data_IF_121490801826
#
_entry.id   IF_121490801826
#
_cell.length_a   1.000
_cell.length_b   1.000
_cell.length_c   1.000
_cell.angle_alpha   90.00
_cell.angle_beta   90.00
_cell.angle_gamma   90.00
#
_symmetry.space_group_name_H-M   'P 1'
#
loop_
_entity.id
_entity.type
_entity.pdbx_description
1 polymer ?
#
# COMPACT_ATOMS: atom_id res chain seq x y z
N UNK A 1 3.63 3.47 4.56
CA UNK A 1 3.18 3.12 3.37
C UNK A 1 2.04 4.49 2.64
N UNK A 2 1.67 4.71 3.52
CA UNK A 2 1.00 5.83 2.93
C UNK A 2 1.14 7.05 2.19
N UNK A 3 2.64 7.70 2.88
CA UNK A 3 2.97 8.96 1.96
C UNK A 3 3.89 8.51 1.21
N UNK A 4 3.98 7.72 0.40
CA UNK A 4 4.17 7.78 -1.34
C UNK A 4 3.23 7.58 -2.45
N UNK A 5 1.62 7.75 -1.52
CA UNK A 5 0.76 7.31 -2.62
C UNK A 5 0.13 9.14 -2.86
N UNK A 6 0.31 9.59 -4.06
CA UNK A 6 -0.30 10.78 -4.12
C UNK A 6 -1.52 11.00 -4.04
N UNK A 7 -2.59 12.02 -3.86
CA UNK A 7 -4.16 12.02 -4.33
C UNK A 7 -3.92 13.41 -4.96
N UNK A 8 -5.00 13.35 -6.23
CA UNK A 8 -5.24 14.74 -7.28
C UNK A 8 -5.52 15.50 -6.62
N UNK A 9 -6.77 15.16 -5.59
CA UNK A 9 -7.00 16.53 -4.62
C UNK A 9 -7.42 16.28 -3.69
N UNK A 10 -7.06 16.20 -2.13
CA UNK A 10 -8.03 15.79 -0.86
C UNK A 10 -9.19 16.39 -0.90
N UNK A 11 -10.45 15.51 -0.88
CA UNK A 11 -12.25 15.72 -0.92
C UNK A 11 -12.23 16.14 0.14
N UNK A 12 -12.42 17.40 0.59
CA UNK A 12 -12.72 18.00 2.04
C UNK A 12 -14.17 17.11 2.52
N UNK A 13 -14.59 15.82 2.10
CA UNK A 13 -15.59 14.93 3.01
C UNK A 13 -14.65 13.62 3.62
N UNK A 14 -13.50 13.79 3.30
CA UNK A 14 -12.82 12.28 4.05
C UNK A 14 -11.20 13.34 4.51
N UNK A 15 -11.37 14.74 4.81
CA UNK A 15 -10.06 15.08 5.15
C UNK A 15 -10.65 16.75 5.94
N UNK A 16 -10.74 16.38 7.04
CA UNK A 16 -10.45 18.12 8.28
C UNK A 16 -9.36 18.34 8.16
N UNK A 17 -9.15 19.40 7.07
CA UNK A 17 -8.00 20.35 6.93
C UNK A 17 -7.81 21.49 8.36
N UNK A 18 -6.66 21.12 9.48
CA UNK A 18 -6.20 22.12 10.53
C UNK A 18 -5.91 23.17 9.39
N UNK A 19 -6.06 24.47 9.14
CA UNK A 19 -4.62 26.09 9.21
C UNK A 19 -3.40 25.41 9.02
N UNK A 20 -3.25 25.17 8.31
CA UNK A 20 -1.92 24.48 7.66
C UNK A 20 -1.84 23.61 6.75
N UNK A 21 -2.73 22.35 6.94
CA UNK A 21 -2.70 21.37 6.14
C UNK A 21 -2.81 21.53 4.64
N UNK A 22 -1.88 21.76 3.93
CA UNK A 22 -1.53 21.63 2.32
C UNK A 22 -1.39 20.05 2.17
N UNK A 23 -0.95 19.07 2.79
CA UNK A 23 -1.02 17.70 2.32
C UNK A 23 -1.54 17.09 0.76
N UNK A 24 -1.03 16.91 0.15
CA UNK A 24 -1.44 16.03 -1.34
C UNK A 24 -0.76 15.06 -1.40
N UNK A 25 -0.81 13.72 -0.05
CA UNK A 25 -0.15 12.50 0.35
C UNK A 25 -1.44 11.99 1.22
N UNK A 26 -1.17 10.92 0.69
CA UNK A 26 -2.46 9.92 1.75
C UNK A 26 -1.99 9.75 3.04
N UNK A 27 -2.23 10.34 4.27
CA UNK A 27 -2.30 10.21 5.43
C UNK A 27 -3.11 9.07 6.01
N UNK A 28 -2.67 8.46 7.25
CA UNK A 28 -3.32 7.55 8.12
C UNK A 28 -4.60 8.24 8.50
N UNK A 29 -5.35 9.21 8.32
CA UNK A 29 -6.10 10.04 9.02
C UNK A 29 -7.24 9.97 7.67
N UNK A 30 -6.75 9.73 6.71
CA UNK A 30 -7.88 9.97 5.89
C UNK A 30 -8.60 8.80 5.53
N UNK A 31 -9.98 8.61 5.58
CA UNK A 31 -10.83 7.98 5.72
C UNK A 31 -11.00 6.71 4.85
N UNK A 32 -10.06 6.91 3.11
CA UNK A 32 -9.98 6.32 1.96
C UNK A 32 -8.68 5.53 2.43
N UNK A 33 -7.72 5.80 2.94
CA UNK A 33 -6.50 5.72 3.06
C UNK A 33 -5.54 3.99 3.33
N UNK A 34 -6.83 3.34 3.85
CA UNK A 34 -6.59 1.90 3.95
C UNK A 34 -6.50 1.35 2.48
N UNK A 35 -7.76 1.57 2.13
CA UNK A 35 -8.27 1.68 0.74
C UNK A 35 -7.08 1.97 -0.42
N UNK A 36 -7.35 2.63 -0.39
CA UNK A 36 -6.42 3.91 -1.96
C UNK A 36 -5.07 2.74 -1.66
N UNK A 37 -4.42 2.44 -0.53
CA UNK A 37 -2.75 1.86 -0.40
C UNK A 37 -3.01 0.35 -0.33
N UNK A 38 -3.66 -0.54 -0.14
CA UNK A 38 -4.11 -1.99 -0.75
C UNK A 38 -4.38 -2.04 -2.05
N UNK A 39 -4.89 -0.81 -2.70
CA UNK A 39 -5.13 -0.57 -4.23
C UNK A 39 -4.07 -0.34 -4.67
N UNK A 40 -3.49 0.19 -4.36
CA UNK A 40 -2.02 0.66 -4.99
C UNK A 40 -0.73 -0.33 -5.27
N UNK A 41 -0.91 -1.22 -4.02
CA UNK A 41 -0.43 -2.10 -3.53
C UNK A 41 -0.29 -3.88 -4.79
N UNK A 42 -2.04 -3.70 -4.75
CA UNK A 42 -2.13 -4.72 -5.47
C UNK A 42 -2.20 -4.33 -7.39
N UNK A 43 -2.30 -2.78 -7.46
CA UNK A 43 -1.73 -2.38 -9.03
C UNK A 43 -0.17 -2.84 -8.91
N UNK A 44 0.60 -2.46 -7.98
CA UNK A 44 1.94 -2.83 -8.44
C UNK A 44 2.33 -4.31 -8.30
N UNK A 45 1.47 -5.30 -7.65
CA UNK A 45 1.84 -6.50 -7.48
C UNK A 45 1.47 -7.29 -9.14
N UNK A 46 0.41 -6.53 -9.62
CA UNK A 46 -0.29 -7.32 -11.03
C UNK A 46 0.83 -6.60 -12.05
N UNK A 47 1.03 -5.46 -12.10
CA UNK A 47 2.29 -5.11 -12.99
C UNK A 47 4.33 -5.67 -12.68
N UNK A 48 4.26 -5.82 -11.73
CA UNK A 48 5.24 -6.70 -11.09
C UNK A 48 5.42 -8.13 -11.50
N UNK A 49 4.07 -8.67 -11.50
CA UNK A 49 4.00 -10.38 -11.65
C UNK A 49 5.17 -10.69 -12.29
N UNK A 50 5.50 -10.75 -13.38
CA UNK A 50 6.57 -11.28 -14.37
C UNK A 50 7.74 -11.07 -13.63
N UNK A 51 8.11 -10.18 -13.18
CA UNK A 51 9.35 -9.76 -12.26
C UNK A 51 9.89 -9.90 -10.84
N UNK A 52 8.37 -10.16 -9.99
CA UNK A 52 8.77 -10.56 -9.32
C UNK A 52 7.38 -11.56 -8.76
N UNK A 53 7.62 -13.05 -9.25
CA UNK A 53 6.82 -14.09 -9.15
C UNK A 53 6.36 -14.59 -7.37
N UNK A 54 7.14 -14.43 -6.79
CA UNK A 54 7.07 -14.90 -5.81
C UNK A 54 6.63 -13.62 -4.80
N UNK A 55 7.09 -12.31 -4.87
CA UNK A 55 6.43 -11.62 -3.65
C UNK A 55 5.07 -10.59 -4.06
N UNK A 56 4.25 -11.11 -5.39
CA UNK A 56 3.12 -10.57 -5.94
C UNK A 56 1.81 -11.40 -5.90
N UNK A 57 1.85 -12.51 -5.95
CA UNK A 57 0.84 -13.37 -5.01
C UNK A 57 0.85 -13.16 -3.23
N UNK A 58 2.07 -12.69 -2.59
CA UNK A 58 2.05 -12.18 -1.57
C UNK A 58 0.84 -11.07 -1.37
N UNK A 59 1.73 -10.44 -2.13
CA UNK A 59 1.03 -8.65 -1.92
C UNK A 59 -0.61 -8.96 -1.96
N UNK A 60 -0.95 -9.43 -2.79
CA UNK A 60 -1.76 -9.86 -3.59
C UNK A 60 -2.87 -10.97 -2.71
N UNK A 61 -2.50 -11.42 -2.00
CA UNK A 61 -3.27 -12.42 -0.69
C UNK A 61 -3.01 -12.15 0.67
N UNK A 62 -2.15 -11.14 0.65
CA UNK A 62 -1.62 -11.47 2.36
C UNK A 62 -1.24 -10.03 2.81
N UNK A 63 -2.10 -8.75 2.22
CA UNK A 63 -2.18 -7.38 2.84
C UNK A 63 -3.18 -7.46 3.26
N UNK A 64 -2.99 -6.67 4.42
CA UNK A 64 -4.06 -6.30 5.61
C UNK A 64 -3.54 -4.78 5.76
N UNK A 65 -4.76 -3.94 5.34
CA UNK A 65 -4.62 -2.44 5.69
C UNK A 65 -3.25 -1.81 5.09
N UNK A 66 -2.34 -1.78 6.01
CA UNK A 66 -0.54 -1.42 5.84
C UNK A 66 0.08 -2.24 6.29
N UNK A 67 -0.08 -3.54 6.74
CA UNK A 67 0.73 -4.54 6.77
C UNK A 67 1.12 -5.77 5.91
N UNK A 68 1.93 -6.30 5.50
CA UNK A 68 2.06 -7.67 4.79
C UNK A 68 2.93 -8.47 5.63
N UNK A 69 1.81 -9.56 6.02
CA UNK A 69 2.76 -10.86 6.68
C UNK A 69 2.63 -11.94 5.51
N UNK A 70 4.06 -12.39 5.51
CA UNK A 70 4.38 -13.93 5.20
C UNK A 70 5.34 -14.68 5.82
N UNK A 71 4.86 -16.24 5.68
CA UNK A 71 5.93 -16.96 5.99
C UNK A 71 6.66 -17.50 4.94
N UNK A 72 7.89 -18.37 4.76
CA UNK A 72 8.38 -19.06 3.86
C UNK A 72 9.64 -20.56 4.99
N UNK A 73 9.45 -21.45 4.58
CA UNK A 73 9.89 -22.98 4.99
C UNK A 73 11.25 -22.42 5.29
N UNK A 74 12.05 -21.64 4.76
CA UNK A 74 13.42 -21.97 4.46
C UNK A 74 13.88 -20.53 4.31
N UNK A 75 14.70 -19.52 4.71
CA UNK A 75 15.66 -18.64 4.97
C UNK A 75 15.35 -17.92 3.37
N UNK A 76 16.26 -18.79 2.31
CA UNK A 76 16.59 -18.21 1.27
C UNK A 76 15.22 -17.62 0.55
N UNK A 77 14.14 -18.52 0.45
CA UNK A 77 12.91 -18.40 0.00
C UNK A 77 12.30 -17.18 1.01
N UNK A 78 12.54 -16.94 2.10
CA UNK A 78 12.24 -15.62 2.57
C UNK A 78 13.05 -13.98 2.58
N UNK A 79 14.10 -14.69 1.89
CA UNK A 79 14.87 -13.22 1.48
C UNK A 79 14.45 -13.21 -0.45
N UNK A 80 14.35 -14.03 -1.18
CA UNK A 80 13.59 -14.05 -2.57
C UNK A 80 12.20 -13.11 -2.58
N UNK A 81 11.56 -13.17 -1.75
CA UNK A 81 10.53 -12.34 -1.38
C UNK A 81 10.47 -11.10 -0.81
N UNK A 82 11.07 -10.34 0.04
CA UNK A 82 11.54 -9.31 0.90
C UNK A 82 12.52 -8.17 -0.89
#
# INVERSE_FOLDING_TARGET
>A
MFRQIKVQEPSKRFFRPSPGDHLKIVTHRAKPAPYLATRCLLQLAHEGKNKYPLAAPIIQNSTYMDGILSAADNITTAKDIQ
#
